data_IF_880648676865
#
_entry.id   IF_880648676865
#
_cell.length_a   1.000
_cell.length_b   1.000
_cell.length_c   1.000
_cell.angle_alpha   90.00
_cell.angle_beta   90.00
_cell.angle_gamma   90.00
#
_symmetry.space_group_name_H-M   'P 1'
#
loop_
_entity.id
_entity.type
_entity.pdbx_description
1 polymer ?
#
# COMPACT_ATOMS: atom_id res chain seq x y z
N UNK A 1 -73.35 -17.94 3.62
CA UNK A 1 -72.04 -17.70 4.29
C UNK A 1 -71.32 -18.66 3.38
N UNK A 2 -70.39 -18.77 2.43
CA UNK A 2 -69.87 -19.16 1.51
C UNK A 2 -67.98 -19.66 1.96
N UNK A 3 -67.66 -20.77 2.32
CA UNK A 3 -66.72 -21.05 2.66
C UNK A 3 -65.93 -21.25 1.24
N UNK A 4 -64.93 -20.23 0.78
CA UNK A 4 -63.63 -20.84 -0.07
C UNK A 4 -62.60 -21.77 0.48
N UNK A 5 -62.23 -22.98 -0.16
CA UNK A 5 -61.45 -23.66 -0.01
C UNK A 5 -60.25 -22.88 -0.46
N UNK A 6 -59.31 -22.83 0.84
CA UNK A 6 -58.01 -22.32 0.54
C UNK A 6 -56.90 -23.32 0.05
N UNK A 7 -56.35 -23.50 -0.99
CA UNK A 7 -55.65 -23.75 -2.51
C UNK A 7 -54.10 -23.84 -1.84
N UNK A 8 -54.14 -24.72 -1.27
CA UNK A 8 -52.43 -24.95 -0.49
C UNK A 8 -51.50 -25.80 -1.49
N UNK A 9 -51.51 -24.76 -2.17
CA UNK A 9 -50.18 -25.18 -3.27
C UNK A 9 -49.31 -26.00 -3.16
N UNK A 10 -48.35 -27.18 -3.03
CA UNK A 10 -47.95 -28.11 -2.96
C UNK A 10 -46.07 -27.81 -3.06
N UNK A 11 -45.70 -26.92 -2.48
CA UNK A 11 -44.13 -27.13 -3.12
C UNK A 11 -43.40 -27.97 -3.32
N UNK A 12 -42.74 -28.32 -4.08
CA UNK A 12 -42.09 -29.40 -4.60
C UNK A 12 -40.64 -29.53 -3.97
N UNK A 13 -40.55 -30.18 -3.19
CA UNK A 13 -39.16 -30.29 -2.38
C UNK A 13 -37.95 -30.46 -2.91
N UNK A 14 -37.04 -30.01 -3.02
CA UNK A 14 -35.55 -29.43 -3.10
C UNK A 14 -35.14 -30.95 -3.26
N UNK A 15 -34.24 -31.43 -4.55
CA UNK A 15 -33.68 -32.95 -4.55
C UNK A 15 -32.68 -32.81 -3.88
N UNK A 16 -31.85 -33.85 -3.44
CA UNK A 16 -30.42 -33.92 -2.64
C UNK A 16 -29.30 -33.73 -3.73
N UNK A 17 -29.91 -33.82 -5.08
CA UNK A 17 -28.73 -34.10 -5.98
C UNK A 17 -29.01 -32.50 -6.80
N UNK A 18 -30.29 -31.75 -6.50
CA UNK A 18 -29.82 -30.29 -7.32
C UNK A 18 -29.00 -29.44 -6.06
N UNK A 19 -29.17 -29.93 -4.93
CA UNK A 19 -28.13 -29.46 -3.59
C UNK A 19 -26.72 -29.64 -4.32
N UNK A 20 -26.08 -31.29 -3.94
CA UNK A 20 -24.81 -31.74 -4.46
C UNK A 20 -24.55 -30.49 -6.07
N UNK A 21 -25.17 -30.40 -6.90
CA UNK A 21 -24.38 -29.92 -7.99
C UNK A 21 -24.19 -28.40 -7.81
N UNK A 22 -25.10 -27.38 -6.90
CA UNK A 22 -24.72 -26.31 -6.77
C UNK A 22 -23.49 -26.03 -5.88
N UNK A 23 -23.54 -27.08 -4.68
CA UNK A 23 -22.41 -27.17 -3.92
C UNK A 23 -20.84 -27.34 -4.84
N UNK A 24 -21.05 -28.34 -5.39
CA UNK A 24 -19.91 -28.35 -6.67
C UNK A 24 -19.88 -26.96 -7.46
N UNK A 25 -20.34 -26.61 -7.95
CA UNK A 25 -20.65 -25.19 -8.79
C UNK A 25 -19.68 -24.08 -7.96
N UNK A 26 -20.37 -24.17 -6.47
CA UNK A 26 -19.52 -23.16 -5.86
C UNK A 26 -18.21 -23.40 -5.51
N UNK A 27 -18.21 -24.92 -5.12
CA UNK A 27 -16.73 -25.44 -4.70
C UNK A 27 -16.15 -24.78 -5.84
N UNK A 28 -15.70 -25.27 -6.72
CA UNK A 28 -15.01 -24.88 -7.96
C UNK A 28 -14.90 -23.12 -8.38
N UNK A 29 -15.80 -22.63 -7.99
CA UNK A 29 -16.07 -20.84 -8.46
C UNK A 29 -15.05 -20.37 -7.00
N UNK A 30 -15.64 -20.91 -6.38
CA UNK A 30 -14.80 -20.40 -5.03
C UNK A 30 -13.11 -20.69 -5.17
N UNK A 31 -12.38 -21.70 -5.40
CA UNK A 31 -11.30 -21.94 -6.06
C UNK A 31 -10.82 -20.63 -6.85
N UNK A 32 -11.44 -21.17 -8.19
CA UNK A 32 -11.08 -19.51 -9.11
C UNK A 32 -10.78 -18.14 -8.42
N UNK A 33 -11.92 -18.32 -7.88
CA UNK A 33 -12.09 -16.82 -7.00
C UNK A 33 -10.83 -16.19 -6.68
N UNK A 34 -10.61 -17.14 -5.01
CA UNK A 34 -9.21 -16.83 -4.38
C UNK A 34 -8.45 -16.73 -4.54
N UNK A 35 -8.32 -17.10 -6.16
CA UNK A 35 -6.32 -17.08 -6.41
C UNK A 35 -6.55 -15.79 -6.95
N UNK A 36 -7.60 -14.97 -7.60
CA UNK A 36 -7.49 -13.74 -8.53
C UNK A 36 -7.29 -13.02 -7.21
N UNK A 37 -8.05 -13.26 -5.98
CA UNK A 37 -8.57 -12.18 -5.10
C UNK A 37 -7.19 -11.74 -4.53
N UNK A 38 -5.85 -12.68 -4.25
CA UNK A 38 -4.84 -12.48 -3.82
C UNK A 38 -4.41 -11.22 -4.42
N UNK A 39 -4.32 -11.60 -5.71
CA UNK A 39 -3.40 -10.66 -6.45
C UNK A 39 -4.25 -9.57 -6.99
N UNK A 40 -5.72 -9.21 -6.54
CA UNK A 40 -6.38 -8.25 -6.64
C UNK A 40 -6.37 -7.49 -5.07
N UNK A 41 -6.30 -7.89 -4.08
CA UNK A 41 -6.05 -7.22 -2.50
C UNK A 41 -4.33 -6.52 -2.84
N UNK A 42 -3.46 -7.72 -3.42
CA UNK A 42 -2.31 -6.81 -3.60
C UNK A 42 -1.88 -5.50 -4.37
N UNK A 43 -2.68 -6.11 -5.46
CA UNK A 43 -2.62 -4.58 -6.24
C UNK A 43 -3.44 -3.46 -5.47
N UNK A 44 -4.54 -3.18 -5.11
CA UNK A 44 -5.23 -2.37 -4.47
C UNK A 44 -4.11 -1.99 -3.80
N UNK A 45 -3.48 -3.03 -2.18
CA UNK A 45 -2.50 -2.28 -1.57
C UNK A 45 -1.69 -1.30 -2.16
N UNK A 46 -0.70 -1.94 -3.40
CA UNK A 46 0.27 -0.72 -3.85
C UNK A 46 -0.77 0.10 -4.72
N UNK A 47 -1.97 0.38 -5.04
CA UNK A 47 -2.60 1.68 -5.17
C UNK A 47 -2.78 2.46 -4.67
N UNK A 48 -3.30 1.62 -2.92
CA UNK A 48 -3.24 3.01 -2.02
C UNK A 48 -2.45 3.31 -1.59
N UNK A 49 -0.75 2.73 -1.44
CA UNK A 49 0.27 3.20 -1.02
C UNK A 49 0.53 4.59 -2.06
N UNK A 50 -0.11 4.27 -3.30
CA UNK A 50 0.83 5.19 -3.99
C UNK A 50 -0.14 6.64 -4.16
N UNK A 51 -1.51 6.16 -3.76
CA UNK A 51 -2.30 7.58 -3.31
C UNK A 51 -2.32 8.07 -2.38
N UNK A 52 -1.77 7.45 -1.41
CA UNK A 52 -1.49 8.18 0.01
C UNK A 52 -0.20 9.11 -0.18
N UNK A 53 0.85 8.35 -0.85
CA UNK A 53 2.12 9.76 -1.19
C UNK A 53 1.56 10.73 -1.96
N UNK A 54 0.65 10.66 -2.65
CA UNK A 54 -0.01 11.62 -3.42
C UNK A 54 -0.35 12.62 -2.67
N UNK A 55 -1.39 11.88 -1.77
CA UNK A 55 -2.02 12.69 -0.72
C UNK A 55 -1.29 13.62 -0.06
N UNK A 56 0.03 13.21 0.32
CA UNK A 56 1.28 13.76 1.37
C UNK A 56 1.55 14.57 1.04
N UNK A 57 2.24 14.59 -0.56
CA UNK A 57 2.88 15.52 -1.36
C UNK A 57 2.10 16.59 -1.71
N UNK A 58 0.76 16.07 -2.11
CA UNK A 58 -0.42 17.46 -2.13
C UNK A 58 -0.81 18.41 -0.91
N UNK A 59 -0.51 17.78 0.45
CA UNK A 59 -0.88 18.23 1.38
C UNK A 59 0.51 19.16 1.67
N UNK A 60 1.45 18.82 1.37
CA UNK A 60 2.96 19.35 2.03
C UNK A 60 3.12 21.06 1.19
N UNK A 61 2.58 20.77 -0.33
CA UNK A 61 2.12 21.99 -1.30
C UNK A 61 1.35 23.05 -0.75
N UNK A 62 0.24 22.51 0.24
CA UNK A 62 -1.15 23.21 0.02
C UNK A 62 -0.49 23.83 1.60
N UNK A 63 0.35 22.99 2.77
CA UNK A 63 0.35 23.64 3.44
C UNK A 63 1.46 24.63 3.24
N UNK A 64 2.70 24.35 2.91
CA UNK A 64 3.96 25.34 2.80
C UNK A 64 2.74 27.10 1.92
N UNK A 65 2.00 26.50 0.94
CA UNK A 65 1.32 27.74 0.41
C UNK A 65 0.25 28.93 1.53
N UNK A 66 -0.41 27.93 2.47
CA UNK A 66 -1.49 28.44 3.47
C UNK A 66 0.06 29.26 3.94
N UNK A 67 0.97 28.82 4.48
CA UNK A 67 1.98 29.66 5.56
C UNK A 67 2.42 31.09 4.75
N UNK A 68 2.80 30.44 3.29
CA UNK A 68 3.07 32.06 2.75
C UNK A 68 2.14 33.01 2.72
N UNK A 69 0.54 32.77 2.82
CA UNK A 69 -0.84 33.28 2.38
C UNK A 69 -0.67 34.19 3.53
N UNK A 70 -0.03 33.34 4.99
CA UNK A 70 -0.53 33.58 6.28
C UNK A 70 0.41 34.35 6.30
N UNK A 71 1.50 34.85 6.11
CA UNK A 71 2.93 35.82 6.51
C UNK A 71 3.89 34.95 7.56
N UNK A 72 3.87 33.80 7.32
CA UNK A 72 4.48 33.01 8.40
C UNK A 72 5.95 32.43 7.68
N UNK A 73 6.60 32.01 8.26
CA UNK A 73 7.86 31.62 7.34
C UNK A 73 7.45 30.35 7.10
N UNK A 74 7.34 30.12 5.83
CA UNK A 74 6.88 29.10 5.19
C UNK A 74 7.72 28.09 5.12
N UNK A 75 7.58 26.68 5.72
CA UNK A 75 8.49 25.08 5.69
C UNK A 75 7.64 24.13 5.15
N UNK A 76 8.87 23.16 4.57
CA UNK A 76 8.12 21.70 4.95
C UNK A 76 8.34 21.18 6.32
N UNK A 77 7.16 20.70 6.73
CA UNK A 77 7.43 19.48 8.20
C UNK A 77 8.27 19.00 8.00
N UNK A 78 9.08 18.34 9.18
CA UNK A 78 9.82 17.53 9.63
C UNK A 78 9.34 16.25 9.34
N UNK A 79 8.17 15.60 9.50
CA UNK A 79 7.22 14.45 9.74
C UNK A 79 6.38 15.01 7.86
N UNK A 80 6.27 14.15 7.34
CA UNK A 80 5.31 14.46 6.50
C UNK A 80 3.78 13.96 6.61
N UNK A 81 4.19 13.03 7.43
CA UNK A 81 2.90 13.02 8.59
C UNK A 81 1.74 13.91 8.83
N UNK A 82 2.42 14.74 9.15
CA UNK A 82 2.22 15.80 10.27
C UNK A 82 1.16 17.18 8.97
N UNK A 83 0.33 17.35 9.83
CA UNK A 83 -1.28 18.77 9.01
C UNK A 83 -1.84 17.84 8.27
N UNK A 84 -1.85 16.77 7.74
CA UNK A 84 -2.76 15.71 6.98
C UNK A 84 -4.45 15.68 7.58
N UNK A 85 -5.13 15.81 6.44
CA UNK A 85 -6.47 16.29 7.12
C UNK A 85 -7.02 14.58 7.25
N UNK A 86 -6.59 13.33 7.36
CA UNK A 86 -6.61 11.89 7.55
C UNK A 86 -5.27 11.18 7.37
N UNK A 87 -4.69 10.89 8.59
CA UNK A 87 -3.41 9.92 8.58
C UNK A 87 -3.90 8.65 8.02
N UNK A 88 -3.11 8.15 7.18
CA UNK A 88 -3.07 6.49 6.84
C UNK A 88 -3.30 5.69 8.33
N UNK A 89 -4.43 4.91 7.70
CA UNK A 89 -4.75 3.31 8.85
C UNK A 89 -3.25 2.62 9.02
N UNK A 90 -3.09 2.44 10.17
CA UNK A 90 -1.84 1.95 10.68
C UNK A 90 -0.54 2.81 10.89
N UNK A 91 -0.05 4.30 10.52
CA UNK A 91 0.31 5.07 10.79
C UNK A 91 0.69 5.10 12.24
N UNK A 92 2.14 4.92 12.58
CA UNK A 92 2.36 4.37 13.87
C UNK A 92 3.50 5.72 14.10
N UNK A 93 2.81 7.18 14.61
CA UNK A 93 3.66 7.88 15.21
C UNK A 93 4.94 7.89 16.13
N UNK A 94 4.54 6.85 16.81
CA UNK A 94 5.42 6.68 18.09
C UNK A 94 7.11 5.97 17.59
N UNK A 95 6.66 5.10 16.29
CA UNK A 95 8.21 4.43 15.51
C UNK A 95 9.31 5.21 15.66
N UNK A 96 10.28 5.19 15.91
CA UNK A 96 11.39 5.76 15.20
C UNK A 96 12.48 4.76 14.29
N UNK A 97 12.00 3.46 13.92
CA UNK A 97 12.62 2.70 13.34
C UNK A 97 12.07 2.24 11.99
N UNK A 98 12.92 1.81 10.94
CA UNK A 98 11.59 1.25 10.09
C UNK A 98 11.38 -0.12 10.36
N UNK A 99 10.11 -0.26 10.10
CA UNK A 99 9.13 -2.04 9.86
C UNK A 99 10.34 -2.95 9.95
N UNK A 100 9.99 -4.08 10.77
CA UNK A 100 10.88 -5.03 10.67
C UNK A 100 10.93 -6.17 9.56
N UNK A 101 9.85 -6.06 8.74
CA UNK A 101 9.12 -6.96 7.57
C UNK A 101 8.53 -8.27 8.56
N UNK A 102 8.66 -7.98 10.20
CA UNK A 102 7.49 -9.68 10.88
C UNK A 102 6.02 -8.85 10.77
N UNK A 103 5.45 -10.32 10.77
CA UNK A 103 4.15 -10.18 10.87
C UNK A 103 3.24 -9.26 11.78
N UNK A 104 4.22 -8.64 12.95
CA UNK A 104 3.53 -7.90 13.85
C UNK A 104 3.52 -6.56 13.35
N UNK A 105 4.32 -5.96 12.37
CA UNK A 105 4.08 -4.69 11.46
C UNK A 105 3.22 -5.04 10.42
N UNK A 106 2.63 -6.20 9.95
CA UNK A 106 2.07 -5.92 8.98
C UNK A 106 1.03 -4.45 9.07
N UNK A 107 0.97 -4.01 7.54
CA UNK A 107 0.36 -2.73 7.13
C UNK A 107 0.60 -1.71 7.96
N UNK A 108 1.47 -1.42 8.68
CA UNK A 108 2.45 -0.25 9.50
C UNK A 108 2.50 0.75 8.69
N UNK A 109 2.42 1.91 8.52
CA UNK A 109 2.73 3.06 8.23
C UNK A 109 3.93 3.69 9.63
N UNK A 110 5.01 4.04 8.96
CA UNK A 110 6.05 4.60 9.67
C UNK A 110 6.97 6.02 8.97
N UNK A 111 7.06 7.10 9.73
CA UNK A 111 8.06 8.29 9.82
C UNK A 111 9.36 8.35 10.39
N UNK A 112 10.60 7.68 9.72
CA UNK A 112 11.77 7.58 10.49
C UNK A 112 12.76 8.89 10.07
N UNK A 113 13.33 9.63 10.73
CA UNK A 113 13.92 10.80 10.82
C UNK A 113 15.52 10.07 10.82
N UNK A 114 16.36 10.46 9.61
CA UNK A 114 17.36 10.52 9.18
C UNK A 114 17.36 9.46 8.52
N UNK A 115 18.20 9.07 8.33
CA UNK A 115 19.06 7.97 7.45
C UNK A 115 18.92 8.32 5.94
N UNK A 116 20.12 8.55 4.74
CA UNK A 116 19.93 8.70 3.73
C UNK A 116 21.39 9.95 3.29
N UNK A 117 22.40 9.51 2.83
CA UNK A 117 23.35 10.41 2.11
C UNK A 117 22.35 11.17 0.81
N UNK A 118 23.43 11.76 0.57
CA UNK A 118 22.64 12.55 -0.62
C UNK A 118 22.56 11.80 -1.48
N UNK A 119 21.17 11.54 -2.64
CA UNK A 119 21.18 10.87 -3.63
C UNK A 119 20.99 11.49 -4.68
N UNK A 120 21.38 11.04 -5.88
CA UNK A 120 21.43 12.07 -7.17
C UNK A 120 20.22 11.61 -7.41
N UNK A 121 19.84 12.77 -8.36
CA UNK A 121 18.20 13.05 -9.11
C UNK A 121 17.94 11.95 -9.92
N UNK A 122 18.40 10.48 -10.50
CA UNK A 122 18.24 9.80 -10.88
C UNK A 122 17.91 8.69 -9.90
N UNK A 123 18.75 8.84 -8.55
CA UNK A 123 17.94 7.61 -7.49
C UNK A 123 16.97 7.78 -6.77
N UNK A 124 16.78 9.45 -6.50
CA UNK A 124 15.88 10.16 -5.94
C UNK A 124 14.26 10.46 -6.90
N UNK A 125 14.80 10.14 -8.26
CA UNK A 125 14.06 10.04 -8.89
C UNK A 125 13.16 11.83 -9.48
N UNK A 126 14.11 12.76 -9.08
CA UNK A 126 13.62 14.23 -8.95
C UNK A 126 14.25 14.62 -10.00
N UNK A 127 14.24 16.23 -10.47
CA UNK A 127 15.20 16.63 -11.14
C UNK A 127 15.93 17.97 -10.18
N UNK A 128 15.41 17.97 -8.63
CA UNK A 128 15.86 18.50 -7.68
C UNK A 128 17.51 17.41 -7.65
N UNK A 129 18.92 18.57 -7.59
CA UNK A 129 20.32 17.84 -8.06
C UNK A 129 20.52 18.30 -6.65
N UNK A 130 20.19 18.80 -5.40
CA UNK A 130 20.00 19.26 -4.02
C UNK A 130 19.43 18.21 -3.16
N UNK A 131 18.88 17.12 -3.77
CA UNK A 131 17.83 16.16 -2.79
C UNK A 131 18.62 15.39 -1.56
N UNK A 132 18.38 15.87 -0.58
CA UNK A 132 18.86 15.58 0.89
C UNK A 132 18.11 14.83 1.43
N UNK A 133 17.99 13.79 1.83
CA UNK A 133 17.25 12.80 2.98
C UNK A 133 17.64 13.30 4.22
N UNK A 134 16.45 13.96 4.45
CA UNK A 134 16.22 14.33 6.26
C UNK A 134 15.12 13.02 6.98
N UNK A 135 14.69 12.26 5.85
CA UNK A 135 13.96 11.28 6.41
C UNK A 135 13.70 10.03 5.66
N UNK A 136 12.88 9.23 5.80
CA UNK A 136 12.08 8.22 5.01
C UNK A 136 10.79 7.66 5.35
N UNK A 137 9.80 7.80 5.01
CA UNK A 137 8.65 6.99 4.85
C UNK A 137 8.69 5.74 4.42
N UNK A 138 7.96 4.63 5.26
CA UNK A 138 7.68 3.38 5.31
C UNK A 138 6.04 3.36 5.26
N UNK A 139 5.87 1.34 4.47
CA UNK A 139 4.52 1.11 4.89
C UNK A 139 5.37 -0.21 4.34
N UNK A 140 4.89 -1.00 5.58
CA UNK A 140 5.14 -2.33 5.74
C UNK A 140 3.67 -3.22 4.77
N UNK A 141 3.29 -4.08 3.95
CA UNK A 141 2.08 -4.64 3.19
C UNK A 141 2.34 -5.67 4.09
N UNK A 142 1.06 -6.37 4.04
CA UNK A 142 0.57 -7.86 4.26
C UNK A 142 1.19 -9.09 3.62
N UNK A 143 1.95 -8.63 2.96
CA UNK A 143 2.77 -9.75 2.37
C UNK A 143 4.16 -9.52 2.60
N UNK A 144 4.46 -8.79 4.02
CA UNK A 144 5.71 -8.61 4.80
C UNK A 144 6.72 -7.90 4.05
N UNK A 145 6.57 -7.45 2.74
CA UNK A 145 7.41 -6.64 1.70
C UNK A 145 7.64 -4.66 2.66
N UNK A 146 8.61 -4.18 2.26
CA UNK A 146 8.76 -3.04 2.85
C UNK A 146 8.96 -2.05 1.60
N UNK A 147 8.18 -1.07 1.70
CA UNK A 147 8.18 -0.06 0.56
C UNK A 147 8.50 0.94 1.44
N UNK A 148 9.71 1.89 0.95
CA UNK A 148 10.29 3.17 1.34
C UNK A 148 10.35 4.73 0.51
N UNK A 149 10.42 5.56 0.67
CA UNK A 149 10.17 6.73 0.06
C UNK A 149 11.39 7.79 0.95
N UNK A 150 12.09 8.14 -0.10
CA UNK A 150 13.17 9.35 0.97
C UNK A 150 12.54 10.25 1.30
N UNK A 151 12.46 11.28 2.11
CA UNK A 151 11.87 12.56 2.01
C UNK A 151 12.75 13.80 2.22
N UNK A 152 12.72 14.95 1.58
CA UNK A 152 13.50 16.11 1.84
C UNK A 152 12.32 17.14 2.00
N UNK A 153 12.92 17.24 3.57
CA UNK A 153 12.37 18.24 4.07
C UNK A 153 13.04 19.65 3.89
N UNK A 154 13.57 20.04 3.49
CA UNK A 154 14.37 21.33 2.57
C UNK A 154 13.52 21.71 1.84
N UNK A 155 13.07 20.41 0.53
CA UNK A 155 12.50 20.94 -0.74
C UNK A 155 11.06 20.40 -0.79
N UNK A 156 10.50 19.67 0.25
CA UNK A 156 9.26 19.48 0.22
C UNK A 156 8.72 17.86 -0.78
N UNK A 157 10.14 17.28 -1.22
CA UNK A 157 10.15 16.14 -2.37
C UNK A 157 10.07 14.99 -1.23
N UNK A 158 9.15 14.01 -1.99
CA UNK A 158 9.14 12.62 -1.53
C UNK A 158 9.93 12.04 -3.08
N UNK A 159 10.86 10.96 -2.70
CA UNK A 159 11.39 10.67 -3.74
C UNK A 159 11.05 9.60 -4.40
N UNK A 160 11.86 8.56 -5.10
CA UNK A 160 10.90 7.40 -5.75
C UNK A 160 11.16 6.46 -4.68
N UNK A 161 9.57 5.52 -4.87
CA UNK A 161 9.43 4.27 -4.35
C UNK A 161 10.66 3.54 -4.00
N UNK A 162 11.22 2.65 -3.18
CA UNK A 162 12.45 1.64 -2.98
C UNK A 162 11.51 0.67 -2.60
N UNK A 163 11.64 -0.45 -2.64
CA UNK A 163 11.49 -1.96 -1.76
C UNK A 163 12.79 -2.16 -0.79
N UNK A 164 12.86 -2.34 0.42
CA UNK A 164 13.33 -3.04 1.07
C UNK A 164 12.97 -4.07 1.29
N UNK A 165 13.90 -5.44 1.09
CA UNK A 165 13.70 -6.93 1.95
C UNK A 165 14.03 -6.72 3.06
N UNK A 166 12.97 -6.21 3.77
CA UNK A 166 13.43 -7.08 5.00
C UNK A 166 12.99 -8.20 5.69
N UNK A 167 12.10 -8.87 5.08
CA UNK A 167 11.70 -9.81 5.42
C UNK A 167 12.23 -11.09 4.37
N UNK A 168 13.06 -12.23 5.22
CA UNK A 168 13.53 -13.88 4.93
C UNK A 168 12.82 -14.26 3.91
N UNK A 169 10.91 -14.24 3.57
CA UNK A 169 10.73 -14.82 2.78
C UNK A 169 10.82 -14.09 1.39
N UNK A 170 10.29 -12.68 1.46
CA UNK A 170 10.56 -11.80 0.16
C UNK A 170 11.82 -12.19 -0.13
N UNK A 171 13.03 -11.80 0.21
CA UNK A 171 14.26 -11.79 0.09
C UNK A 171 13.98 -13.73 -0.60
N UNK A 172 13.47 -14.66 -0.09
CA UNK A 172 13.61 -15.98 -1.19
C UNK A 172 13.04 -15.97 -2.32
N UNK A 173 11.71 -15.10 -2.27
CA UNK A 173 10.72 -15.33 -3.21
C UNK A 173 11.66 -14.47 -4.36
N UNK A 174 11.86 -13.26 -4.27
CA UNK A 174 12.80 -12.44 -5.21
C UNK A 174 14.29 -13.25 -6.01
N UNK A 175 14.80 -14.30 -4.91
CA UNK A 175 16.01 -14.73 -5.56
C UNK A 175 15.20 -15.79 -6.12
N UNK A 176 14.13 -16.57 -6.26
CA UNK A 176 13.46 -17.40 -6.66
C UNK A 176 13.10 -16.80 -8.35
N UNK A 177 12.52 -15.54 -8.20
CA UNK A 177 12.07 -14.92 -9.51
C UNK A 177 13.50 -14.93 -10.45
N UNK A 178 14.47 -14.10 -9.62
CA UNK A 178 15.12 -14.18 -10.66
C UNK A 178 16.26 -15.58 -11.24
N UNK A 179 16.15 -16.61 -10.51
CA UNK A 179 16.49 -17.65 -11.14
C UNK A 179 15.65 -18.36 -12.40
N UNK A 180 14.55 -18.23 -12.14
CA UNK A 180 13.30 -18.26 -13.09
C UNK A 180 13.43 -16.95 -14.31
N UNK A 181 14.17 -16.16 -14.34
CA UNK A 181 14.55 -15.07 -15.22
C UNK A 181 13.09 -14.12 -15.38
N UNK A 182 12.59 -14.24 -14.38
CA UNK A 182 10.84 -12.97 -13.42
C UNK A 182 11.88 -11.94 -13.57
N UNK A 183 11.27 -10.63 -13.62
CA UNK A 183 11.35 -9.70 -13.10
C UNK A 183 11.30 -9.54 -11.95
N UNK A 184 11.85 -8.85 -10.79
CA UNK A 184 11.72 -8.76 -9.57
C UNK A 184 10.55 -7.03 -9.14
N UNK A 185 9.78 -7.18 -8.18
CA UNK A 185 8.57 -6.13 -8.12
C UNK A 185 9.39 -4.80 -8.54
N UNK A 186 10.57 -4.29 -7.43
CA UNK A 186 11.71 -3.53 -7.96
C UNK A 186 12.25 -3.09 -9.24
N UNK A 187 12.42 -4.11 -9.85
CA UNK A 187 13.30 -4.19 -11.14
C UNK A 187 11.74 -3.69 -12.44
N UNK A 188 11.06 -3.65 -12.18
CA UNK A 188 9.53 -3.76 -12.38
C UNK A 188 9.43 -2.22 -12.46
N UNK A 189 9.47 -1.52 -11.15
CA UNK A 189 9.36 -0.15 -10.68
C UNK A 189 10.59 0.65 -11.59
N UNK A 190 12.00 -0.11 -11.46
CA UNK A 190 12.84 0.89 -12.35
C UNK A 190 12.48 0.57 -13.77
N UNK A 191 11.86 0.11 -14.37
CA UNK A 191 11.17 0.22 -15.38
C UNK A 191 9.99 1.59 -15.79
N UNK A 192 9.26 1.57 -14.99
CA UNK A 192 8.03 1.90 -15.25
C UNK A 192 8.05 4.17 -15.23
N UNK A 193 8.65 4.07 -14.53
CA UNK A 193 9.92 5.26 -14.48
C UNK A 193 10.37 6.07 -15.09
#
# INVERSE_FOLDING_TARGET
>A
MKIFPQHISREAGFTFIELIMVIIMIGILTSIAAGKMISAVQQAEITAEDRTIDVIRSNLVNNFGNDLLNGVAAKFPDDPFTNLSKVPEGYDRRSNSAPSGAEEDASTWAFVTGGGGNLTPEEAGTTVTDFQTTGSIYHQRKDLSVAKWPYDSANGIIGKKNLETTSQLKAEEDRAKKRRGEPTEQERLDKTQ
#
